data_IF_472948683265
#
_entry.id   IF_472948683265
#
_cell.length_a   1.000
_cell.length_b   1.000
_cell.length_c   1.000
_cell.angle_alpha   90.00
_cell.angle_beta   90.00
_cell.angle_gamma   90.00
#
_symmetry.space_group_name_H-M   'P 1'
#
loop_
_entity.id
_entity.type
_entity.pdbx_description
1 polymer ?
#
# COMPACT_ATOMS: atom_id res chain seq x y z
N UNK A 1 7.29 8.16 2.45
CA UNK A 1 6.07 7.73 2.60
C UNK A 1 6.03 6.45 1.71
N UNK A 2 4.99 5.17 2.35
CA UNK A 2 5.50 4.14 1.71
C UNK A 2 3.84 3.81 0.89
N UNK A 3 3.43 3.49 -0.36
CA UNK A 3 2.46 3.58 -0.98
C UNK A 3 1.97 2.47 -2.01
N UNK A 4 1.14 1.78 -1.59
CA UNK A 4 0.67 0.25 -1.99
C UNK A 4 -0.54 0.94 -3.79
N UNK A 5 0.41 0.48 -4.69
CA UNK A 5 -0.02 1.15 -5.65
C UNK A 5 0.05 0.41 -7.42
N UNK A 6 -0.91 0.23 -7.93
CA UNK A 6 -0.63 -0.73 -8.85
C UNK A 6 0.75 -0.09 -10.07
N UNK A 7 0.90 1.45 -10.26
CA UNK A 7 1.86 1.89 -11.17
C UNK A 7 2.52 2.90 -10.19
N UNK A 8 3.86 3.37 -10.73
CA UNK A 8 4.19 5.13 -10.22
C UNK A 8 3.50 5.86 -10.60
N UNK A 9 2.43 6.29 -11.06
CA UNK A 9 1.89 7.19 -11.65
C UNK A 9 0.58 7.53 -10.46
N UNK A 10 0.29 6.38 -10.16
CA UNK A 10 -1.08 6.28 -9.29
C UNK A 10 -0.26 6.43 -7.86
N UNK A 11 0.25 5.95 -7.85
CA UNK A 11 1.59 5.86 -6.53
C UNK A 11 1.69 7.50 -6.51
N UNK A 12 2.73 8.09 -7.27
CA UNK A 12 2.96 9.83 -7.12
C UNK A 12 1.50 10.33 -6.97
N UNK A 13 0.59 10.14 -7.94
CA UNK A 13 -0.92 10.78 -7.75
C UNK A 13 -1.66 10.71 -5.94
N UNK A 14 -1.33 9.35 -5.32
CA UNK A 14 -2.09 9.51 -4.04
C UNK A 14 -0.62 9.84 -3.16
N UNK A 15 0.48 10.00 -3.47
CA UNK A 15 1.51 10.97 -2.44
C UNK A 15 1.17 12.21 -2.23
N UNK A 16 0.39 12.78 -3.79
CA UNK A 16 -0.04 13.90 -3.35
C UNK A 16 -1.32 14.34 -2.45
N UNK A 17 -2.03 13.74 -2.63
CA UNK A 17 -3.91 13.58 -2.03
C UNK A 17 -3.14 13.27 -0.93
N UNK A 18 -1.97 12.95 -0.12
CA UNK A 18 -1.63 12.57 1.11
C UNK A 18 -1.11 13.67 1.73
N UNK A 19 -0.10 14.25 0.98
CA UNK A 19 0.68 15.38 1.52
C UNK A 19 -0.51 16.93 2.01
N UNK A 20 -1.03 17.07 0.50
CA UNK A 20 -2.72 18.07 0.32
C UNK A 20 -2.90 17.94 2.00
N UNK A 21 -3.27 17.03 2.49
CA UNK A 21 -3.60 16.67 3.92
C UNK A 21 -3.25 16.30 5.32
N UNK A 22 -1.98 15.96 4.64
CA UNK A 22 -0.78 15.64 6.20
C UNK A 22 -0.22 17.19 6.14
N UNK A 23 0.10 17.74 5.06
CA UNK A 23 1.45 18.82 5.50
C UNK A 23 0.32 20.50 4.37
N UNK A 24 -0.18 20.15 3.90
CA UNK A 24 -1.16 21.57 2.86
C UNK A 24 -0.06 21.21 1.97
N UNK A 25 0.96 20.66 1.40
CA UNK A 25 1.85 20.98 0.36
C UNK A 25 0.96 20.20 -1.24
N UNK A 26 0.89 21.20 -1.98
CA UNK A 26 0.56 20.93 -3.68
C UNK A 26 1.58 20.84 -4.55
N UNK A 27 1.28 19.68 -5.28
CA UNK A 27 2.03 19.52 -6.02
C UNK A 27 2.98 20.63 -7.06
N UNK A 28 2.49 21.63 -7.33
CA UNK A 28 2.79 22.16 -8.35
C UNK A 28 4.22 23.41 -7.35
N UNK A 29 3.85 23.20 -5.73
CA UNK A 29 4.74 24.11 -5.38
C UNK A 29 6.14 23.21 -4.54
N UNK A 30 5.90 21.50 -4.82
CA UNK A 30 6.61 20.78 -4.66
C UNK A 30 7.59 19.93 -5.13
N UNK A 31 8.34 18.94 -5.47
CA UNK A 31 8.77 18.27 -6.11
C UNK A 31 9.34 16.86 -5.62
N UNK A 32 9.16 15.76 -6.28
CA UNK A 32 9.25 14.32 -5.85
C UNK A 32 10.71 14.19 -5.88
N UNK A 33 11.60 13.73 -5.02
CA UNK A 33 12.72 13.77 -5.22
C UNK A 33 13.60 12.23 -5.44
N UNK A 34 12.81 11.40 -4.80
CA UNK A 34 13.17 9.93 -5.13
C UNK A 34 11.75 8.92 -5.31
N UNK A 35 11.34 8.13 -6.07
CA UNK A 35 10.55 6.56 -6.12
C UNK A 35 11.33 5.69 -6.61
N UNK A 36 11.06 4.74 -5.49
CA UNK A 36 11.42 3.34 -5.64
C UNK A 36 10.89 2.15 -5.29
N UNK A 37 10.49 1.59 -6.47
CA UNK A 37 9.44 0.21 -6.06
C UNK A 37 10.44 -0.52 -5.17
N UNK A 38 9.86 -0.92 -3.54
CA UNK A 38 10.05 -1.72 -2.96
C UNK A 38 9.66 -3.17 -2.75
N UNK A 39 10.80 -4.16 -3.61
CA UNK A 39 10.64 -5.51 -3.55
C UNK A 39 10.63 -6.21 -2.67
N UNK A 40 9.68 -7.37 -1.60
CA UNK A 40 10.05 -8.12 -0.40
C UNK A 40 11.28 -9.14 -1.11
N UNK A 41 12.41 -8.84 0.62
CA UNK A 41 13.19 -9.76 -0.03
C UNK A 41 12.93 -11.18 0.30
N UNK A 42 12.19 -11.35 1.38
CA UNK A 42 11.92 -12.69 1.97
C UNK A 42 10.55 -12.89 1.94
N UNK A 43 9.07 -14.28 1.69
CA UNK A 43 8.17 -14.64 2.23
C UNK A 43 8.60 -14.78 3.48
N UNK A 44 7.79 -14.39 4.59
CA UNK A 44 8.06 -14.65 5.61
C UNK A 44 7.51 -15.95 6.23
N UNK A 45 8.65 -16.59 6.60
CA UNK A 45 8.24 -18.17 6.70
C UNK A 45 7.48 -18.49 7.99
N UNK A 46 6.59 -19.56 7.12
CA UNK A 46 5.01 -20.26 7.62
C UNK A 46 5.23 -21.17 8.57
N UNK A 47 5.36 -20.50 9.81
CA UNK A 47 5.27 -21.54 10.91
C UNK A 47 3.83 -21.73 10.89
N UNK A 48 4.19 -23.72 10.87
CA UNK A 48 2.25 -24.13 10.68
C UNK A 48 1.35 -23.76 12.03
N UNK A 49 2.00 -23.49 13.37
CA UNK A 49 1.68 -23.23 14.88
C UNK A 49 1.61 -22.01 15.09
N UNK A 50 0.29 -21.42 15.33
CA UNK A 50 -0.14 -19.95 15.85
C UNK A 50 0.39 -19.27 15.42
N UNK A 51 0.10 -18.40 13.91
CA UNK A 51 0.08 -17.10 13.29
C UNK A 51 -1.45 -16.63 13.09
N UNK A 52 -1.90 -16.00 14.41
CA UNK A 52 -3.40 -15.40 13.91
C UNK A 52 -3.03 -13.71 13.17
N UNK A 53 -2.52 -13.86 11.86
CA UNK A 53 -2.77 -12.93 11.16
C UNK A 53 -3.63 -12.79 10.66
N UNK A 54 -4.66 -11.60 10.26
CA UNK A 54 -5.73 -11.19 9.84
C UNK A 54 -5.50 -11.61 8.19
N UNK A 55 -4.60 -11.59 7.40
CA UNK A 55 -4.29 -11.44 6.52
C UNK A 55 -3.12 -12.74 6.17
N UNK A 56 -3.24 -13.77 5.38
CA UNK A 56 -2.42 -14.91 5.52
C UNK A 56 -1.22 -14.89 3.84
N UNK A 57 -1.15 -14.17 3.98
CA UNK A 57 -0.11 -14.08 2.60
C UNK A 57 1.04 -13.47 3.05
N UNK A 58 1.97 -14.29 2.41
CA UNK A 58 3.76 -14.48 2.80
C UNK A 58 3.77 -13.25 2.63
N UNK A 59 3.65 -12.21 1.99
CA UNK A 59 3.55 -10.59 1.21
C UNK A 59 2.71 -9.73 1.95
N UNK A 60 3.50 -8.61 1.94
CA UNK A 60 2.81 -7.79 2.66
C UNK A 60 1.77 -6.89 1.26
N UNK A 61 2.52 -7.15 -0.02
CA UNK A 61 2.04 -6.98 -1.14
C UNK A 61 0.27 -7.55 -1.38
N UNK A 62 0.81 -8.73 -0.87
CA UNK A 62 -0.70 -9.78 -1.12
C UNK A 62 -1.37 -9.76 -0.02
N UNK A 63 -1.41 -9.34 1.21
CA UNK A 63 -2.48 -8.72 2.51
C UNK A 63 -3.17 -8.19 2.12
N UNK A 64 -2.04 -6.78 1.41
CA UNK A 64 -2.82 -6.02 0.83
C UNK A 64 -4.03 -5.76 -0.09
N UNK A 65 -3.72 -6.50 -0.94
CA UNK A 65 -4.46 -6.95 -2.17
C UNK A 65 -5.64 -7.61 -1.36
N UNK A 66 -5.82 -8.99 -0.48
CA UNK A 66 -6.15 -9.59 0.22
C UNK A 66 -7.26 -8.65 0.90
N UNK A 67 -7.00 -7.65 1.76
CA UNK A 67 -7.31 -6.55 2.76
C UNK A 67 -8.31 -5.56 1.77
N UNK A 68 -8.27 -5.13 0.62
CA UNK A 68 -8.73 -4.45 -0.79
C UNK A 68 -10.10 -4.98 -1.12
N UNK A 69 -9.94 -6.33 -1.55
CA UNK A 69 -10.49 -7.38 -1.68
C UNK A 69 -11.94 -7.48 -0.81
N UNK A 70 -11.30 -7.97 0.56
CA UNK A 70 -12.54 -8.44 1.49
C UNK A 70 -13.42 -7.24 2.02
N UNK A 71 -12.29 -5.70 2.25
CA UNK A 71 -13.26 -4.79 1.98
C UNK A 71 -14.49 -4.14 1.15
N UNK A 72 -13.96 -4.48 -0.15
CA UNK A 72 -14.94 -4.64 -1.23
C UNK A 72 -16.08 -5.48 -1.32
N UNK A 73 -15.89 -6.66 -0.88
CA UNK A 73 -17.05 -8.02 -0.70
C UNK A 73 -17.74 -7.79 0.23
N UNK A 74 -17.15 -6.96 1.37
CA UNK A 74 -17.96 -7.08 2.57
C UNK A 74 -18.75 -5.55 2.83
N UNK A 75 -18.04 -4.47 1.87
CA UNK A 75 -18.70 -3.06 2.54
C UNK A 75 -19.21 -2.65 1.28
N UNK A 76 -18.87 -2.66 0.09
CA UNK A 76 -18.84 -2.56 -1.10
C UNK A 76 -17.41 -1.32 -1.42
N UNK A 77 -16.60 -1.27 -0.82
CA UNK A 77 -15.76 0.07 -1.05
C UNK A 77 -14.74 -0.14 -1.88
N UNK A 78 -14.82 0.97 -2.67
CA UNK A 78 -13.76 0.86 -3.68
C UNK A 78 -12.34 1.77 -3.60
N UNK A 79 -11.24 1.24 -4.21
CA UNK A 79 -10.26 1.62 -3.94
C UNK A 79 -9.71 2.95 -4.88
#
# INVERSE_FOLDING_TARGET
MTIFAPDQIVAKCRFWCFQRRLRKVKKTTGKIVSTKRILEKTPLHDSRSDTHNMYRDLTVGGAIIQCYSDNSSRHRTRA
#
